data_IF_820987451629
#
_entry.id   IF_820987451629
#
_cell.length_a   1.000
_cell.length_b   1.000
_cell.length_c   1.000
_cell.angle_alpha   90.00
_cell.angle_beta   90.00
_cell.angle_gamma   90.00
#
_symmetry.space_group_name_H-M   'P 1'
#
loop_
_entity.id
_entity.type
_entity.pdbx_description
1 polymer ?
#
# COMPACT_ATOMS: atom_id res chain seq x y z
N UNK A 1 -14.41 -7.91 4.08
CA UNK A 1 -15.66 -7.75 3.31
C UNK A 1 -15.70 -8.31 1.89
N UNK A 2 -14.27 -8.13 0.68
CA UNK A 2 -13.77 -8.69 -0.41
C UNK A 2 -13.29 -10.44 0.33
N UNK A 3 -13.71 -11.64 0.43
CA UNK A 3 -13.53 -12.77 0.95
C UNK A 3 -12.31 -13.81 0.19
N UNK A 4 -11.82 -12.81 -0.88
CA UNK A 4 -10.10 -13.23 -1.53
C UNK A 4 -9.27 -12.82 -0.26
N UNK A 5 -8.74 -14.38 -0.22
CA UNK A 5 -7.21 -13.68 0.51
C UNK A 5 -5.88 -14.34 -0.17
N UNK A 6 -5.25 -13.85 -0.35
CA UNK A 6 -3.93 -14.14 -1.53
C UNK A 6 -2.97 -15.09 -0.09
N UNK A 7 -2.38 -15.94 -1.67
CA UNK A 7 -1.46 -16.95 -0.38
C UNK A 7 -0.25 -16.88 -1.39
N UNK A 8 0.97 -17.20 -1.03
CA UNK A 8 2.35 -17.37 -1.70
C UNK A 8 2.17 -19.53 -2.26
N UNK A 9 2.46 -19.07 -3.00
CA UNK A 9 2.36 -20.57 -3.33
C UNK A 9 3.88 -20.93 -5.17
N UNK A 10 4.89 -19.97 -3.72
CA UNK A 10 6.19 -20.33 -4.65
C UNK A 10 6.57 -21.31 -5.27
N UNK A 11 6.13 -22.61 -4.08
CA UNK A 11 7.14 -23.67 -3.99
C UNK A 11 6.31 -24.33 -5.47
N UNK A 12 5.32 -24.26 -5.66
CA UNK A 12 4.28 -25.08 -7.30
C UNK A 12 5.09 -24.51 -8.04
N UNK A 13 5.67 -23.45 -8.13
CA UNK A 13 6.42 -22.85 -9.23
C UNK A 13 8.14 -23.16 -9.51
N UNK A 14 8.60 -23.41 -8.60
CA UNK A 14 9.95 -23.92 -8.22
C UNK A 14 10.30 -24.56 -9.12
N UNK A 15 11.54 -25.01 -9.99
CA UNK A 15 11.92 -26.00 -10.99
C UNK A 15 10.58 -26.78 -11.75
N UNK A 16 9.47 -25.44 -12.03
CA UNK A 16 8.25 -25.93 -12.68
C UNK A 16 9.02 -25.72 -14.48
N UNK A 17 7.73 -26.00 -15.13
CA UNK A 17 7.90 -25.72 -16.55
C UNK A 17 7.85 -24.60 -16.82
N UNK A 18 7.27 -23.76 -16.56
CA UNK A 18 6.90 -22.23 -16.88
C UNK A 18 7.91 -21.28 -15.94
N UNK A 19 8.99 -21.48 -17.00
CA UNK A 19 10.67 -20.75 -16.97
C UNK A 19 10.28 -19.43 -16.54
N UNK A 20 9.43 -18.69 -16.65
CA UNK A 20 9.31 -16.95 -15.92
C UNK A 20 9.01 -16.96 -14.83
N UNK A 21 8.60 -17.76 -14.08
CA UNK A 21 8.06 -17.94 -12.40
C UNK A 21 9.36 -18.56 -11.75
N UNK A 22 9.39 -19.65 -12.46
CA UNK A 22 11.36 -20.40 -11.93
C UNK A 22 12.45 -19.89 -11.74
N UNK A 23 12.55 -18.84 -13.27
CA UNK A 23 13.68 -18.18 -13.20
C UNK A 23 14.04 -17.40 -11.97
N UNK A 24 12.65 -16.19 -11.94
CA UNK A 24 12.28 -15.12 -10.92
C UNK A 24 12.74 -16.13 -9.65
N UNK A 25 12.03 -16.84 -9.22
CA UNK A 25 12.56 -17.66 -8.26
C UNK A 25 13.33 -18.00 -7.56
N UNK A 26 14.49 -18.75 -8.72
CA UNK A 26 15.82 -19.04 -8.69
C UNK A 26 16.64 -17.92 -8.27
N UNK A 27 16.27 -16.73 -9.23
CA UNK A 27 17.35 -15.59 -9.63
C UNK A 27 17.36 -14.54 -8.08
N UNK A 28 15.99 -14.78 -7.47
CA UNK A 28 16.28 -13.71 -6.18
C UNK A 28 15.66 -14.41 -5.22
N UNK A 29 16.50 -14.65 -4.02
CA UNK A 29 16.13 -15.53 -2.98
C UNK A 29 14.79 -14.32 -1.70
N UNK A 30 15.04 -13.14 -2.39
CA UNK A 30 13.22 -12.26 -1.67
C UNK A 30 12.07 -12.80 -2.37
N UNK A 31 12.19 -13.19 -4.01
CA UNK A 31 11.18 -13.35 -4.88
C UNK A 31 10.02 -14.40 -4.66
N UNK A 32 8.81 -14.35 -4.49
CA UNK A 32 7.65 -14.76 -4.37
C UNK A 32 6.44 -14.80 -5.46
N UNK A 33 6.25 -16.06 -5.58
CA UNK A 33 4.87 -15.94 -6.03
C UNK A 33 3.26 -16.58 -5.40
N UNK A 34 2.74 -14.96 -6.11
CA UNK A 34 1.20 -15.12 -4.60
C UNK A 34 0.24 -15.58 -6.02
N UNK A 35 -0.86 -16.42 -5.21
CA UNK A 35 -1.85 -16.93 -5.74
C UNK A 35 -3.38 -15.89 -5.69
N UNK A 36 -3.86 -15.24 -6.09
CA UNK A 36 -4.87 -14.49 -5.90
C UNK A 36 -6.10 -15.45 -6.86
N UNK A 37 -7.03 -15.96 -5.53
CA UNK A 37 -8.34 -16.97 -5.75
C UNK A 37 -9.49 -16.30 -5.84
N UNK A 38 -9.86 -16.71 -7.47
CA UNK A 38 -11.13 -16.05 -8.03
C UNK A 38 -12.19 -17.10 -7.82
N UNK A 39 -12.63 -17.33 -6.70
CA UNK A 39 -14.20 -17.95 -6.49
C UNK A 39 -15.08 -17.44 -7.78
N UNK A 40 -15.79 -18.47 -8.86
CA UNK A 40 -16.45 -18.18 -9.82
C UNK A 40 -15.88 -17.95 -10.72
N UNK A 41 -14.76 -17.41 -10.86
CA UNK A 41 -13.84 -16.78 -11.72
C UNK A 41 -13.53 -17.78 -13.22
N UNK A 42 -13.98 -18.75 -13.14
CA UNK A 42 -13.52 -20.31 -14.37
C UNK A 42 -14.13 -20.12 -15.54
N UNK A 43 -14.34 -18.98 -15.44
CA UNK A 43 -14.10 -18.54 -17.12
C UNK A 43 -12.56 -17.79 -18.14
N UNK A 44 -12.50 -18.44 -19.51
CA UNK A 44 -11.59 -17.61 -19.89
C UNK A 44 -11.62 -16.38 -20.27
N UNK A 45 -12.82 -16.27 -20.75
CA UNK A 45 -12.84 -14.59 -21.35
C UNK A 45 -12.74 -13.60 -19.92
N UNK A 46 -13.43 -14.54 -18.61
CA UNK A 46 -12.75 -13.45 -17.58
C UNK A 46 -11.38 -13.37 -17.68
N UNK A 47 -10.74 -14.49 -17.43
CA UNK A 47 -9.37 -14.15 -17.17
C UNK A 47 -8.52 -13.56 -18.19
N UNK A 48 -9.01 -13.93 -19.48
CA UNK A 48 -8.07 -12.78 -20.32
C UNK A 48 -8.53 -11.33 -20.23
N UNK A 49 -9.62 -11.26 -19.60
CA UNK A 49 -9.76 -9.78 -19.64
C UNK A 49 -9.12 -9.01 -18.35
N UNK A 50 -8.97 -9.67 -17.38
CA UNK A 50 -8.00 -9.70 -16.36
C UNK A 50 -6.62 -9.54 -16.80
N UNK A 51 -6.09 -10.05 -17.36
CA UNK A 51 -4.97 -9.99 -17.87
C UNK A 51 -4.56 -9.04 -18.75
N UNK A 52 -5.80 -8.70 -19.68
CA UNK A 52 -5.61 -7.15 -20.54
C UNK A 52 -5.52 -5.84 -19.91
N UNK A 53 -6.55 -6.09 -18.62
CA UNK A 53 -6.11 -4.69 -17.75
C UNK A 53 -5.05 -4.84 -16.85
N UNK A 54 -4.20 -5.45 -16.33
CA UNK A 54 -2.97 -5.54 -15.94
C UNK A 54 -1.78 -5.33 -16.63
N UNK A 55 -2.20 -5.66 -17.85
CA UNK A 55 -0.86 -4.65 -18.66
C UNK A 55 -1.44 -3.38 -19.23
N UNK A 56 -2.50 -2.91 -18.81
CA UNK A 56 -2.95 -1.26 -18.91
C UNK A 56 -2.45 -0.99 -17.38
N UNK A 57 -2.25 -1.75 -16.80
CA UNK A 57 -1.90 -1.11 -15.37
C UNK A 57 -0.36 -1.23 -15.51
N UNK A 58 0.34 -1.55 -16.38
CA UNK A 58 1.59 -1.58 -16.32
C UNK A 58 2.17 -2.91 -16.27
N UNK A 59 1.78 -3.86 -15.93
CA UNK A 59 2.35 -5.47 -15.70
C UNK A 59 2.24 -5.96 -17.19
N UNK A 60 3.76 -6.85 -17.27
CA UNK A 60 3.69 -7.40 -18.23
C UNK A 60 2.16 -8.65 -19.02
N UNK A 61 1.82 -8.64 -17.78
CA UNK A 61 0.35 -9.54 -17.85
C UNK A 61 0.13 -10.29 -16.11
N UNK A 62 -0.82 -10.87 -16.42
CA UNK A 62 -1.35 -11.24 -15.12
C UNK A 62 -1.94 -12.95 -15.20
N UNK A 63 -0.99 -13.88 -14.78
CA UNK A 63 -0.97 -15.17 -15.11
C UNK A 63 -2.53 -15.90 -14.49
N UNK A 64 -3.10 -16.61 -15.18
CA UNK A 64 -4.22 -17.31 -14.68
C UNK A 64 -3.77 -19.16 -14.83
N UNK A 65 -4.84 -20.04 -13.79
CA UNK A 65 -5.47 -20.84 -14.05
C UNK A 65 -6.98 -20.75 -13.59
N UNK A 66 -7.54 -21.46 -14.32
CA UNK A 66 -9.15 -21.93 -14.53
C UNK A 66 -9.30 -23.06 -14.56
N UNK A 67 -10.13 -24.00 -13.58
CA UNK A 67 -10.59 -25.06 -13.58
C UNK A 67 -11.90 -25.19 -14.00
N UNK A 68 -12.19 -26.25 -14.47
CA UNK A 68 -13.43 -27.08 -14.79
C UNK A 68 -13.94 -28.51 -15.17
N UNK A 69 -14.73 -28.52 -14.55
CA UNK A 69 -14.96 -30.36 -14.96
C UNK A 69 -15.39 -30.65 -16.39
N UNK A 70 -14.02 -31.75 -17.05
CA UNK A 70 -14.15 -32.94 -17.92
C UNK A 70 -14.64 -34.20 -17.71
N UNK A 71 -15.49 -34.25 -17.82
CA UNK A 71 -15.78 -35.72 -17.49
C UNK A 71 -16.17 -35.40 -15.72
N UNK A 72 -15.84 -36.49 -15.27
CA UNK A 72 -16.03 -36.89 -13.89
C UNK A 72 -14.28 -36.03 -13.53
N UNK A 73 -13.58 -35.39 -13.69
CA UNK A 73 -12.31 -35.04 -13.45
C UNK A 73 -12.39 -33.64 -13.69
N UNK A 74 -11.76 -32.78 -12.24
CA UNK A 74 -11.47 -31.49 -12.37
C UNK A 74 -10.48 -31.08 -13.13
N UNK A 75 -10.06 -30.03 -13.75
CA UNK A 75 -8.79 -29.92 -14.94
C UNK A 75 -8.64 -28.29 -14.83
N UNK A 76 -7.24 -28.25 -14.63
CA UNK A 76 -6.90 -27.12 -14.39
C UNK A 76 -6.36 -26.94 -16.17
N UNK A 77 -7.22 -25.20 -16.57
CA UNK A 77 -6.67 -25.08 -17.80
C UNK A 77 -6.51 -23.57 -18.38
N UNK A 78 -5.79 -22.92 -18.84
CA UNK A 78 -4.83 -21.70 -19.09
C UNK A 78 -3.26 -22.41 -19.33
N UNK A 79 -2.91 -20.65 -19.52
CA UNK A 79 -1.65 -20.72 -19.97
C UNK A 79 -0.21 -21.76 -18.82
N UNK A 80 -0.97 -21.42 -17.56
CA UNK A 80 0.28 -21.69 -16.75
C UNK A 80 -0.03 -22.93 -16.38
N UNK A 81 -0.90 -23.79 -16.28
CA UNK A 81 -1.39 -24.92 -15.83
C UNK A 81 -0.72 -25.97 -17.09
N UNK A 82 -1.02 -25.68 -18.27
CA UNK A 82 0.07 -26.42 -19.46
C UNK A 82 1.06 -25.97 -19.37
N UNK A 83 2.00 -25.05 -18.76
CA UNK A 83 3.45 -25.33 -18.52
C UNK A 83 3.62 -25.91 -16.90
N UNK A 84 3.32 -25.87 -16.18
CA UNK A 84 3.53 -26.58 -14.54
C UNK A 84 3.34 -27.89 -14.55
N UNK A 85 2.51 -28.63 -15.46
CA UNK A 85 1.54 -30.42 -15.20
C UNK A 85 0.61 -30.13 -14.21
N UNK A 86 0.06 -31.54 -14.30
CA UNK A 86 -1.43 -31.52 -13.71
C UNK A 86 -0.64 -31.35 -12.44
N UNK A 87 0.05 -32.22 -11.68
CA UNK A 87 0.06 -32.52 -9.87
C UNK A 87 0.47 -31.62 -9.43
N UNK A 88 1.14 -29.88 -10.37
CA UNK A 88 1.29 -28.66 -9.43
C UNK A 88 0.07 -28.09 -9.70
N UNK A 89 -0.68 -27.94 -10.91
CA UNK A 89 -1.73 -27.40 -10.91
C UNK A 89 -2.84 -27.84 -9.68
N UNK A 90 -2.84 -29.02 -9.39
CA UNK A 90 -3.69 -29.47 -8.41
C UNK A 90 -3.68 -29.25 -7.19
N UNK A 91 -2.00 -29.36 -7.06
CA UNK A 91 -1.45 -28.76 -5.77
C UNK A 91 -1.77 -27.39 -5.12
N UNK A 92 -1.98 -26.47 -6.04
CA UNK A 92 -2.33 -25.35 -6.06
C UNK A 92 -3.68 -25.18 -5.73
N UNK A 93 -4.48 -25.76 -6.48
CA UNK A 93 -6.32 -26.26 -6.55
C UNK A 93 -6.48 -26.01 -4.84
N UNK A 94 -5.92 -27.30 -4.23
CA UNK A 94 -6.25 -27.53 -3.06
C UNK A 94 -5.64 -26.71 -1.85
N UNK A 95 -4.08 -26.17 -2.27
CA UNK A 95 -3.54 -25.03 -1.35
C UNK A 95 -4.76 -23.59 -1.19
N UNK A 96 -5.52 -23.27 -2.68
CA UNK A 96 -6.22 -22.29 -3.05
C UNK A 96 -7.69 -22.37 -2.76
N UNK A 97 -7.87 -23.54 -2.01
CA UNK A 97 -9.17 -24.03 -1.48
C UNK A 97 -10.03 -23.92 -2.88
N UNK A 98 -9.87 -24.08 -4.06
CA UNK A 98 -10.78 -23.85 -5.53
C UNK A 98 -11.34 -24.92 -6.02
N UNK A 99 -12.49 -25.10 -6.43
CA UNK A 99 -13.23 -26.31 -7.26
C UNK A 99 -13.70 -25.82 -8.56
N UNK A 100 -14.21 -26.30 -9.38
CA UNK A 100 -15.22 -26.29 -10.39
C UNK A 100 -15.79 -24.88 -11.00
N UNK A 101 -15.38 -24.45 -11.53
CA UNK A 101 -16.14 -23.20 -12.01
C UNK A 101 -14.98 -21.58 -11.08
N UNK A 102 -14.03 -22.35 -10.47
CA UNK A 102 -13.06 -20.94 -9.68
C UNK A 102 -11.77 -21.01 -11.06
N UNK A 103 -10.83 -19.75 -10.69
CA UNK A 103 -10.05 -18.98 -11.08
C UNK A 103 -8.78 -19.17 -10.03
N UNK A 104 -7.69 -18.90 -10.52
CA UNK A 104 -6.69 -18.02 -9.90
C UNK A 104 -5.79 -17.23 -10.61
N UNK A 105 -5.42 -16.20 -9.97
CA UNK A 105 -4.04 -15.73 -10.79
C UNK A 105 -3.06 -15.33 -10.06
N UNK A 106 -1.94 -15.27 -11.41
CA UNK A 106 -0.36 -14.93 -9.96
C UNK A 106 0.09 -13.82 -10.61
N UNK A 107 0.96 -13.65 -9.30
CA UNK A 107 2.01 -12.22 -9.37
C UNK A 107 3.11 -13.16 -8.91
N UNK A 108 4.24 -12.67 -9.59
CA UNK A 108 5.65 -12.49 -9.33
C UNK A 108 6.92 -11.98 -8.73
N UNK A 109 7.95 -11.98 -7.91
CA UNK A 109 8.79 -11.05 -8.27
C UNK A 109 9.04 -10.59 -6.88
N UNK A 110 9.47 -9.73 -6.21
CA UNK A 110 9.81 -9.16 -4.67
C UNK A 110 8.44 -8.77 -3.90
N UNK A 111 7.92 -9.26 -3.21
CA UNK A 111 6.42 -8.94 -2.86
C UNK A 111 6.74 -7.75 -2.26
N UNK A 112 7.50 -6.62 -2.10
CA UNK A 112 7.78 -5.36 -1.37
C UNK A 112 7.27 -4.68 -2.90
N UNK A 113 7.41 -5.23 -3.88
CA UNK A 113 7.49 -4.12 -5.36
C UNK A 113 5.82 -4.37 -5.74
N UNK A 114 5.81 -5.87 -5.70
CA UNK A 114 3.98 -6.26 -6.09
C UNK A 114 2.74 -6.15 -5.32
N UNK A 115 3.32 -6.09 -3.96
CA UNK A 115 2.00 -5.92 -3.17
C UNK A 115 1.04 -5.22 -3.59
N UNK A 116 1.30 -4.10 -3.78
CA UNK A 116 0.08 -3.18 -4.13
C UNK A 116 -1.05 -3.35 -5.66
N UNK A 117 -0.48 -3.96 -6.57
CA UNK A 117 -0.01 -4.45 -7.46
C UNK A 117 -1.30 -5.90 -7.34
N UNK A 118 -0.76 -6.56 -6.40
CA UNK A 118 -1.43 -7.85 -6.31
C UNK A 118 -2.44 -7.41 -5.61
N UNK A 119 -2.98 -6.37 -4.51
CA UNK A 119 -4.02 -5.93 -3.92
C UNK A 119 -5.00 -5.44 -4.57
N UNK A 120 -4.48 -4.62 -5.94
CA UNK A 120 -4.91 -4.07 -6.92
C UNK A 120 -6.28 -4.92 -7.44
N UNK A 121 -5.27 -6.14 -7.69
CA UNK A 121 -5.93 -7.30 -8.55
C UNK A 121 -6.88 -8.02 -7.76
N UNK A 122 -6.58 -8.49 -6.85
CA UNK A 122 -7.62 -8.81 -5.64
C UNK A 122 -9.17 -8.02 -5.84
N UNK A 123 -8.74 -6.71 -5.15
CA UNK A 123 -10.14 -5.69 -5.43
C UNK A 123 -10.76 -5.72 -6.93
N UNK A 124 -10.32 -5.47 -7.94
CA UNK A 124 -10.61 -5.77 -9.18
C UNK A 124 -11.37 -7.20 -9.38
N UNK A 125 -10.85 -8.36 -9.00
CA UNK A 125 -11.29 -9.72 -8.94
C UNK A 125 -12.38 -9.80 -8.56
N UNK A 126 -12.36 -9.15 -7.12
CA UNK A 126 -13.91 -9.50 -6.04
C UNK A 126 -14.88 -8.53 -6.91
N UNK A 127 -14.65 -7.47 -7.07
CA UNK A 127 -15.54 -6.20 -7.69
C UNK A 127 -16.36 -6.95 -9.09
N UNK A 128 -15.36 -7.47 -9.65
CA UNK A 128 -16.19 -7.96 -10.97
C UNK A 128 -17.03 -9.32 -10.91
N UNK A 129 -16.40 -10.13 -10.05
CA UNK A 129 -16.95 -11.49 -9.98
C UNK A 129 -18.18 -11.19 -8.79
N UNK A 130 -18.31 -9.51 -8.42
CA UNK A 130 -19.63 -9.42 -7.13
C UNK A 130 -19.45 -9.97 -6.19
N UNK A 131 -18.19 -10.62 -5.20
CA UNK A 131 -17.80 -11.38 -4.34
C UNK A 131 -17.60 -10.16 -3.20
N UNK A 132 -17.95 -8.81 -3.49
CA UNK A 132 -17.51 -7.86 -2.10
C UNK A 132 -19.07 -7.63 -1.77
N UNK A 133 -19.04 -7.64 -0.52
CA UNK A 133 -20.10 -7.58 0.45
C UNK A 133 -20.05 -5.42 0.27
N UNK A 134 -21.24 -4.98 -0.34
CA UNK A 134 -20.91 -3.74 -0.40
C UNK A 134 -22.12 -3.08 0.88
N UNK A 135 -22.93 -3.16 1.45
CA UNK A 135 -24.02 -2.94 2.56
C UNK A 135 -23.20 -3.14 4.47
N UNK A 136 -21.98 -3.90 4.12
CA UNK A 136 -21.24 -4.06 5.41
C UNK A 136 -20.24 -3.05 5.65
N UNK A 137 -19.87 -2.90 7.00
CA UNK A 137 -18.77 -2.20 7.09
C UNK A 137 -17.83 -3.27 8.01
N UNK A 138 -16.61 -3.00 7.70
CA UNK A 138 -15.88 -3.91 7.86
C UNK A 138 -14.77 -3.10 8.47
N UNK A 139 -14.20 -2.67 9.79
CA UNK A 139 -13.33 -1.92 9.98
C UNK A 139 -11.97 -3.07 10.81
N UNK A 140 -10.69 -2.37 10.71
CA UNK A 140 -9.70 -2.80 11.60
C UNK A 140 -8.98 -1.89 11.91
N UNK A 141 -7.49 -2.30 12.61
CA UNK A 141 -6.72 -1.77 13.37
C UNK A 141 -5.22 -2.36 11.83
N UNK A 142 -4.55 -1.35 11.59
CA UNK A 142 -3.20 -1.61 11.41
C UNK A 142 -2.19 -1.00 12.44
N UNK A 143 -1.47 -1.95 12.55
CA UNK A 143 -0.48 -1.50 13.58
C UNK A 143 0.90 -2.37 13.47
N UNK A 144 1.72 -2.35 14.02
CA UNK A 144 3.02 -1.99 14.03
C UNK A 144 4.02 -1.92 12.46
N UNK A 145 3.56 -1.16 12.17
CA UNK A 145 4.26 -0.46 11.10
C UNK A 145 6.00 0.15 11.67
N UNK A 146 6.88 -0.16 10.50
CA UNK A 146 8.52 -0.21 10.69
C UNK A 146 8.51 2.02 11.06
N UNK A 147 9.38 1.92 11.95
CA UNK A 147 9.92 3.00 12.11
C UNK A 147 10.63 3.62 11.38
N UNK A 148 11.70 3.20 10.32
CA UNK A 148 12.40 3.33 9.46
C UNK A 148 11.94 2.60 7.80
N UNK A 149 12.88 2.71 7.30
CA UNK A 149 12.36 2.21 5.68
C UNK A 149 13.96 2.62 4.95
N UNK A 150 14.12 1.90 4.03
CA UNK A 150 15.30 1.93 3.26
C UNK A 150 15.07 2.77 2.02
N UNK A 151 15.34 3.83 2.19
CA UNK A 151 14.58 4.88 0.67
C UNK A 151 16.26 4.41 -0.62
N UNK A 152 15.52 3.75 -1.51
CA UNK A 152 16.18 3.23 -2.76
C UNK A 152 16.74 4.27 -3.52
N UNK A 153 16.16 5.55 -3.69
CA UNK A 153 16.58 6.59 -4.22
C UNK A 153 18.03 7.24 -3.82
N UNK A 154 17.91 7.63 -2.69
CA UNK A 154 19.06 8.60 -1.71
C UNK A 154 19.92 7.28 -1.42
N UNK A 155 19.53 6.22 -1.19
CA UNK A 155 20.26 4.70 -0.64
C UNK A 155 20.79 5.61 1.15
N UNK A 156 20.28 5.67 1.31
CA UNK A 156 20.01 6.12 2.83
C UNK A 156 18.37 5.28 3.91
N UNK A 157 18.33 5.02 5.09
CA UNK A 157 17.74 5.11 6.21
C UNK A 157 16.66 6.65 6.28
N UNK A 158 15.52 6.52 6.08
CA UNK A 158 14.36 7.52 6.47
C UNK A 158 13.74 6.58 7.17
N UNK A 159 12.75 7.95 7.48
CA UNK A 159 11.38 7.62 8.51
C UNK A 159 10.29 7.14 7.84
N UNK A 160 9.67 6.18 8.02
CA UNK A 160 8.44 5.01 7.18
C UNK A 160 7.46 6.19 7.26
N UNK A 161 7.18 6.91 8.66
CA UNK A 161 5.89 7.65 8.29
C UNK A 161 6.61 9.14 9.36
N UNK A 162 5.82 8.71 10.25
CA UNK A 162 6.16 10.16 11.37
C UNK A 162 7.22 10.18 12.12
N UNK A 163 8.28 11.10 12.11
CA UNK A 163 9.36 11.15 12.54
C UNK A 163 9.51 11.01 14.23
N UNK A 164 8.54 11.69 15.00
CA UNK A 164 7.80 11.68 16.21
C UNK A 164 7.19 11.03 17.04
N UNK A 165 6.92 9.69 16.29
CA UNK A 165 6.54 8.29 16.53
C UNK A 165 7.57 7.92 17.45
N UNK A 166 6.67 7.03 18.35
CA UNK A 166 7.92 6.34 19.56
C UNK A 166 8.25 5.04 19.02
N UNK A 167 9.40 4.78 18.82
CA UNK A 167 10.33 3.32 18.73
C UNK A 167 9.85 3.13 19.49
N UNK A 168 9.07 1.63 19.05
CA UNK A 168 9.14 0.53 20.28
C UNK A 168 10.75 -0.40 20.69
N UNK A 169 10.69 -0.38 22.04
CA UNK A 169 11.68 -0.14 22.51
C UNK A 169 12.25 0.93 22.50
N UNK A 170 12.14 2.24 22.70
CA UNK A 170 12.46 3.46 22.99
C UNK A 170 13.89 3.72 22.40
N UNK A 171 15.02 4.11 23.41
CA UNK A 171 16.36 4.54 22.72
C UNK A 171 17.15 3.52 22.77
N UNK A 172 16.81 2.33 22.85
CA UNK A 172 17.72 0.52 23.25
C UNK A 172 17.69 0.06 22.18
N UNK A 173 16.30 0.69 21.46
CA UNK A 173 16.09 0.24 19.79
C UNK A 173 16.79 0.58 18.78
N UNK A 174 17.13 2.08 19.26
CA UNK A 174 18.23 3.43 18.07
C UNK A 174 19.75 2.48 18.31
N UNK A 175 19.92 2.23 19.12
CA UNK A 175 21.13 1.50 19.83
C UNK A 175 21.58 0.09 19.27
N UNK A 176 20.64 -0.47 18.67
CA UNK A 176 20.70 -1.85 18.03
C UNK A 176 21.07 -2.00 16.71
N UNK A 177 21.64 -2.97 15.98
CA UNK A 177 22.22 -2.88 14.58
C UNK A 177 21.16 -3.25 13.68
N UNK A 178 19.75 -3.90 13.77
CA UNK A 178 18.49 -3.60 12.84
C UNK A 178 17.85 -2.77 13.25
N UNK A 179 17.87 -1.69 12.67
CA UNK A 179 17.11 -0.39 12.83
C UNK A 179 16.07 -0.57 11.42
N UNK A 180 16.01 -1.43 10.31
CA UNK A 180 15.36 -1.87 10.10
C UNK A 180 14.08 -2.68 10.40
N UNK A 181 14.11 -3.59 10.96
CA UNK A 181 12.94 -4.15 12.16
C UNK A 181 12.55 -3.44 13.16
N UNK A 182 12.54 -2.08 13.46
CA UNK A 182 11.94 -1.47 14.63
C UNK A 182 11.06 -1.12 13.88
N UNK A 183 9.75 -1.14 15.08
CA UNK A 183 8.34 -0.89 14.92
C UNK A 183 8.25 0.40 15.64
N UNK A 184 7.34 1.21 15.16
CA UNK A 184 6.66 2.29 15.47
C UNK A 184 5.12 2.05 16.45
N UNK A 185 5.03 2.71 17.63
CA UNK A 185 4.28 2.61 18.05
C UNK A 185 2.94 3.64 17.08
N UNK A 186 2.67 3.49 16.02
CA UNK A 186 1.68 4.23 14.88
C UNK A 186 0.69 2.86 14.65
N UNK A 187 -0.23 3.60 14.35
CA UNK A 187 -1.63 2.63 14.31
C UNK A 187 -2.56 3.38 12.95
N UNK A 188 -3.43 2.37 11.83
CA UNK A 188 -4.27 3.26 11.30
C UNK A 188 -5.47 2.70 11.86
N UNK A 189 -6.72 3.58 11.61
CA UNK A 189 -8.08 2.73 11.20
C UNK A 189 -8.32 2.56 9.96
N UNK A 190 -8.59 1.55 9.90
CA UNK A 190 -8.79 0.83 7.83
C UNK A 190 -10.91 1.24 8.29
N UNK A 191 -11.28 1.73 7.45
CA UNK A 191 -12.64 1.22 6.85
C UNK A 191 -12.62 0.56 6.03
N UNK A 192 -13.17 -0.55 5.13
CA UNK A 192 -13.35 -0.76 3.80
C UNK A 192 -12.49 -0.63 3.07
N UNK A 193 -11.36 -0.94 3.55
CA UNK A 193 -10.02 -0.87 2.57
C UNK A 193 -9.60 0.99 2.55
N UNK A 194 -10.76 1.80 3.20
CA UNK A 194 -10.00 3.57 3.40
C UNK A 194 -9.37 3.46 4.53
N UNK A 195 -8.00 4.09 4.68
CA UNK A 195 -8.09 4.46 5.89
C UNK A 195 -8.50 6.09 6.31
N UNK A 196 -9.30 5.70 7.61
CA UNK A 196 -10.44 6.68 7.97
C UNK A 196 -9.44 7.15 9.42
N UNK A 197 -8.74 6.79 10.05
CA UNK A 197 -7.50 7.78 10.91
C UNK A 197 -6.53 6.97 11.17
N UNK A 198 -5.32 7.88 11.16
CA UNK A 198 -4.03 7.68 11.80
C UNK A 198 -3.39 8.24 12.87
N UNK A 199 -2.46 7.79 13.54
CA UNK A 199 -2.24 8.08 15.06
C UNK A 199 -0.73 7.43 15.18
N UNK A 200 -0.59 7.34 16.48
CA UNK A 200 0.89 7.43 16.99
C UNK A 200 0.90 7.73 18.80
N UNK A 201 1.26 6.62 19.45
CA UNK A 201 2.65 7.20 20.41
C UNK A 201 3.25 8.35 20.24
N UNK A 202 3.76 9.03 20.41
CA UNK A 202 4.59 10.34 20.87
C UNK A 202 5.61 10.21 20.76
N UNK A 203 7.03 10.31 21.05
CA UNK A 203 8.01 10.68 21.37
C UNK A 203 8.18 11.91 22.57
N UNK A 204 8.56 11.34 23.60
CA UNK A 204 8.06 12.69 24.45
C UNK A 204 9.67 12.65 25.28
N UNK A 205 10.79 11.93 24.81
CA UNK A 205 12.25 11.76 25.52
C UNK A 205 12.81 12.57 24.27
N UNK A 206 13.25 13.90 24.93
CA UNK A 206 14.81 14.65 23.59
C UNK A 206 15.61 14.23 23.21
N UNK A 207 16.57 12.54 24.23
CA UNK A 207 17.27 11.93 23.81
C UNK A 207 16.94 10.71 22.64
N UNK A 208 16.16 10.52 22.82
CA UNK A 208 15.53 9.46 21.97
C UNK A 208 15.28 10.52 20.49
N UNK A 209 14.46 11.27 20.47
CA UNK A 209 14.22 12.32 19.08
C UNK A 209 15.59 12.17 18.45
N UNK A 210 16.53 12.79 19.23
CA UNK A 210 17.75 13.09 18.88
C UNK A 210 18.32 12.16 18.19
N UNK A 211 18.21 10.74 18.68
CA UNK A 211 19.14 9.73 18.41
C UNK A 211 18.30 9.16 17.12
N UNK A 212 17.31 9.34 16.88
CA UNK A 212 16.33 8.52 15.92
C UNK A 212 16.36 9.98 15.03
N UNK A 213 16.64 11.19 14.96
CA UNK A 213 16.92 11.88 13.57
C UNK A 213 18.49 11.78 13.27
N UNK A 214 19.29 11.32 13.87
CA UNK A 214 20.43 11.43 13.93
C UNK A 214 21.00 10.13 12.76
N UNK A 215 20.26 8.90 13.19
CA UNK A 215 20.14 7.67 12.41
C UNK A 215 19.63 7.97 10.89
N UNK A 216 19.07 8.84 10.72
CA UNK A 216 18.61 9.34 9.14
C UNK A 216 19.64 10.75 8.83
N UNK A 217 20.61 10.91 9.38
CA UNK A 217 21.44 11.88 8.97
C UNK A 217 21.48 13.41 9.40
N UNK A 218 19.92 13.73 10.50
CA UNK A 218 20.61 15.22 10.69
C UNK A 218 20.84 15.14 12.56
N UNK A 219 21.90 15.85 12.15
CA UNK A 219 22.40 16.18 13.73
C UNK A 219 21.37 16.71 14.73
N UNK A 220 22.39 17.05 15.61
CA UNK A 220 21.55 17.45 16.91
C UNK A 220 21.17 19.05 16.79
N UNK A 221 22.49 19.81 16.17
CA UNK A 221 22.18 20.97 15.95
C UNK A 221 21.18 21.32 14.60
N UNK A 222 20.83 20.79 13.62
CA UNK A 222 19.89 20.62 12.64
C UNK A 222 18.24 20.63 13.17
N UNK A 223 18.44 19.32 14.30
CA UNK A 223 17.35 18.82 14.78
C UNK A 223 16.65 19.91 15.50
N UNK A 224 17.98 20.33 16.82
CA UNK A 224 17.18 22.27 17.04
C UNK A 224 16.76 22.98 16.55
N UNK A 225 17.59 23.35 15.48
CA UNK A 225 17.00 24.42 14.57
C UNK A 225 15.84 24.53 13.98
N UNK A 226 15.29 23.30 13.56
CA UNK A 226 14.39 22.80 12.56
C UNK A 226 12.88 22.74 13.79
N UNK A 227 13.50 21.95 15.20
CA UNK A 227 12.30 21.45 15.83
C UNK A 227 12.27 22.16 17.14
N UNK A 228 12.95 23.44 17.33
CA UNK A 228 13.62 23.23 18.94
C UNK A 228 12.63 24.40 19.43
N UNK A 229 11.12 24.84 19.11
CA UNK A 229 9.91 24.93 19.91
C UNK A 229 9.77 23.39 20.45
N UNK A 230 9.47 22.65 20.11
CA UNK A 230 9.10 20.94 20.41
C UNK A 230 10.31 20.38 21.31
N UNK A 231 11.34 20.20 20.81
CA UNK A 231 12.58 20.10 21.58
C UNK A 231 13.18 20.47 22.83
N UNK A 232 12.71 22.19 22.99
CA UNK A 232 12.49 22.90 24.26
C UNK A 232 11.08 21.79 25.36
N UNK A 233 10.45 22.05 24.45
CA UNK A 233 9.08 22.10 25.45
C UNK A 233 8.94 20.38 25.95
N UNK A 234 9.75 19.49 25.54
CA UNK A 234 10.26 18.12 25.97
C UNK A 234 11.09 17.86 27.21
N UNK A 235 11.90 18.77 27.08
CA UNK A 235 13.03 19.27 28.50
C UNK A 235 12.59 19.94 29.86
N UNK A 236 11.17 20.27 29.43
CA UNK A 236 10.05 20.82 30.76
C UNK A 236 9.49 19.95 31.05
N UNK A 237 9.76 18.00 31.10
CA UNK A 237 8.46 17.41 31.47
C UNK A 237 7.97 17.14 30.65
N UNK A 238 7.51 16.81 28.99
CA UNK A 238 6.01 16.70 28.68
C UNK A 238 5.93 15.00 28.94
N UNK A 239 5.16 14.96 29.13
CA UNK A 239 4.44 13.10 29.94
C UNK A 239 4.08 12.86 28.80
N UNK A 240 4.32 10.95 28.42
CA UNK A 240 3.53 9.81 27.79
C UNK A 240 2.49 10.63 27.19
N UNK A 241 2.56 10.83 25.56
CA UNK A 241 1.42 11.26 24.45
C UNK A 241 1.43 10.33 23.54
N UNK A 242 -0.17 10.63 23.08
CA UNK A 242 -0.36 9.85 21.91
C UNK A 242 -1.92 10.26 21.57
N UNK A 243 -2.41 9.94 20.06
CA UNK A 243 -3.23 10.24 19.41
C UNK A 243 -3.64 10.03 18.47
N UNK A 244 -4.96 10.98 17.72
CA UNK A 244 -4.85 10.10 16.49
C UNK A 244 -5.84 11.21 15.43
N UNK A 245 -6.05 11.41 14.37
CA UNK A 245 -6.75 12.42 13.18
C UNK A 245 -7.60 11.41 12.50
N UNK A 246 -8.52 12.09 12.41
CA UNK A 246 -9.45 11.37 11.38
C UNK A 246 -10.09 12.03 10.43
N UNK A 247 -10.16 11.37 9.66
CA UNK A 247 -10.50 11.63 7.96
C UNK A 247 -11.87 11.80 7.73
N UNK A 248 -12.74 12.86 8.69
CA UNK A 248 -14.12 13.17 8.91
C UNK A 248 -14.56 12.93 7.07
N UNK A 249 -14.21 13.63 6.07
CA UNK A 249 -14.58 13.74 4.78
C UNK A 249 -14.87 11.97 4.63
N UNK A 250 -13.70 11.32 4.78
CA UNK A 250 -13.93 10.11 4.20
C UNK A 250 -14.76 9.59 4.72
N UNK A 251 -15.02 9.49 6.42
CA UNK A 251 -15.79 8.82 7.09
C UNK A 251 -17.46 8.68 6.48
N UNK A 252 -17.90 10.42 6.49
CA UNK A 252 -18.86 10.90 5.75
C UNK A 252 -18.72 10.51 3.97
N UNK A 253 -18.40 10.25 3.18
CA UNK A 253 -18.14 9.32 2.27
C UNK A 253 -18.71 8.13 2.30
N UNK A 254 -17.90 7.49 2.97
CA UNK A 254 -18.84 5.97 2.94
C UNK A 254 -19.93 5.71 3.57
N UNK A 255 -20.04 6.77 5.16
CA UNK A 255 -21.75 6.68 5.65
C UNK A 255 -22.82 6.96 3.88
N UNK A 256 -22.36 7.78 3.34
CA UNK A 256 -22.97 8.13 2.27
C UNK A 256 -23.26 7.29 0.93
N UNK A 257 -22.28 6.42 0.97
CA UNK A 257 -21.67 5.34 -0.16
C UNK A 257 -21.20 5.77 -1.57
N UNK A 258 -20.58 7.16 -1.27
CA UNK A 258 -20.12 8.05 -2.22
C UNK A 258 -18.91 7.20 -2.56
N UNK A 259 -18.62 7.57 -4.13
CA UNK A 259 -17.10 7.23 -4.42
C UNK A 259 -16.32 8.01 -4.73
N UNK A 260 -15.93 9.15 -4.12
CA UNK A 260 -15.47 10.80 -4.35
C UNK A 260 -16.28 11.38 -3.44
N UNK A 261 -14.62 12.10 -2.61
CA UNK A 261 -14.64 13.18 -1.46
C UNK A 261 -15.12 14.15 -2.59
N UNK A 262 -15.44 14.59 -3.62
CA UNK A 262 -16.48 15.54 -4.48
C UNK A 262 -17.60 15.68 -4.55
N UNK A 263 -18.28 14.32 -4.22
CA UNK A 263 -19.57 14.31 -4.33
C UNK A 263 -20.24 15.00 -2.80
N UNK A 264 -19.54 14.59 -1.80
CA UNK A 264 -19.52 15.18 -0.05
C UNK A 264 -19.04 16.70 0.46
N UNK A 265 -18.50 17.45 -1.09
CA UNK A 265 -17.90 18.69 -0.92
C UNK A 265 -18.26 19.86 -1.44
N UNK A 266 -18.78 20.38 -0.60
CA UNK A 266 -19.95 21.79 -1.44
C UNK A 266 -19.06 22.34 -2.08
N UNK A 267 -17.42 22.58 -2.42
CA UNK A 267 -17.49 23.47 -3.43
C UNK A 267 -16.00 22.78 -3.82
N UNK A 268 -15.66 21.43 -4.26
CA UNK A 268 -14.32 20.57 -4.57
C UNK A 268 -13.22 20.80 -5.66
N UNK A 269 -12.19 21.29 -5.35
CA UNK A 269 -11.31 21.54 -6.76
C UNK A 269 -11.05 20.18 -7.34
N UNK A 270 -10.66 20.71 -8.43
CA UNK A 270 -10.24 19.50 -9.58
C UNK A 270 -8.95 18.99 -9.00
N UNK A 271 -8.17 18.00 -9.77
CA UNK A 271 -7.39 17.48 -9.55
C UNK A 271 -6.15 18.53 -9.71
N UNK A 272 -5.61 19.38 -10.08
CA UNK A 272 -5.28 20.26 -10.42
C UNK A 272 -5.00 21.51 -9.30
N UNK A 273 -6.21 21.03 -8.39
CA UNK A 273 -6.06 21.94 -7.63
C UNK A 273 -6.81 23.64 -7.73
N UNK A 274 -7.58 23.46 -8.96
CA UNK A 274 -8.60 24.51 -9.04
C UNK A 274 -10.13 24.33 -9.08
N UNK A 275 -10.53 25.58 -8.26
CA UNK A 275 -11.72 26.03 -7.73
C UNK A 275 -12.40 26.52 -9.23
N UNK A 276 -13.03 25.77 -10.16
CA UNK A 276 -13.64 26.15 -11.12
C UNK A 276 -15.23 26.82 -11.00
N UNK A 277 -15.43 27.17 -9.89
CA UNK A 277 -16.99 28.39 -9.39
C UNK A 277 -16.16 29.09 -8.97
N UNK A 278 -15.03 29.57 -8.48
CA UNK A 278 -14.47 30.57 -7.98
C UNK A 278 -13.41 31.25 -8.89
N UNK A 279 -12.81 30.51 -10.16
CA UNK A 279 -11.71 30.92 -10.91
C UNK A 279 -10.65 30.76 -10.00
N UNK A 280 -10.30 30.43 -8.96
CA UNK A 280 -9.34 29.81 -8.01
C UNK A 280 -8.19 28.86 -8.24
N UNK A 281 -6.64 28.91 -8.34
CA UNK A 281 -6.40 30.38 -7.24
C UNK A 281 -6.32 31.12 -8.99
N UNK A 282 -5.82 32.55 -8.56
CA UNK A 282 -6.07 33.68 -9.73
C UNK A 282 -4.75 34.75 -9.28
N UNK A 283 -4.62 35.65 -10.03
CA UNK A 283 -3.23 36.37 -9.84
C UNK A 283 -3.21 37.08 -8.90
N UNK A 284 -2.50 37.16 -8.07
CA UNK A 284 -2.32 38.26 -6.98
C UNK A 284 -2.28 39.85 -7.60
N UNK A 285 -2.75 40.99 -7.04
CA UNK A 285 -2.14 42.02 -7.16
C UNK A 285 -0.71 42.37 -7.07
N UNK A 286 -0.18 43.04 -7.71
CA UNK A 286 1.35 43.96 -7.72
C UNK A 286 1.51 44.65 -6.06
N UNK A 287 0.21 44.84 -5.49
CA UNK A 287 0.36 45.89 -4.59
C UNK A 287 0.53 45.14 -3.42
N UNK A 288 -0.43 43.33 -3.27
CA UNK A 288 -0.21 42.67 -1.91
C UNK A 288 0.77 41.57 -2.40
N UNK A 289 1.81 41.72 -3.16
CA UNK A 289 2.82 41.18 -3.97
C UNK A 289 3.93 42.40 -2.67
N UNK A 290 3.94 43.36 -3.11
CA UNK A 290 4.78 44.29 -2.49
C UNK A 290 4.85 44.43 -1.06
N UNK A 291 3.40 44.49 -0.55
CA UNK A 291 3.10 44.53 0.87
C UNK A 291 3.55 43.12 1.95
N UNK A 292 3.53 42.12 1.25
CA UNK A 292 4.31 40.90 1.63
C UNK A 292 5.91 40.69 1.15
N UNK A 293 6.18 41.39 0.93
CA UNK A 293 7.67 41.70 0.45
C UNK A 293 8.30 40.31 -0.83
N UNK A 294 7.18 39.93 -1.67
CA UNK A 294 7.10 39.06 -2.37
C UNK A 294 7.52 39.08 -3.79
N UNK A 295 7.82 38.63 -4.41
CA UNK A 295 8.13 38.29 -6.08
C UNK A 295 7.45 37.13 -6.57
N UNK A 296 6.79 36.84 -7.86
CA UNK A 296 6.94 35.74 -8.61
C UNK A 296 7.58 35.48 -9.58
N UNK A 297 8.31 34.58 -9.41
CA UNK A 297 9.11 33.72 -10.12
C UNK A 297 8.31 33.32 -12.09
N UNK A 298 9.21 33.43 -12.80
CA UNK A 298 9.03 32.85 -14.10
C UNK A 298 9.05 31.23 -13.62
N UNK A 299 8.48 30.24 -13.79
CA UNK A 299 7.73 29.13 -13.77
C UNK A 299 9.01 28.48 -14.69
N UNK A 300 10.15 27.63 -14.50
CA UNK A 300 10.58 26.63 -15.10
C UNK A 300 9.68 26.35 -16.63
N UNK A 301 9.93 26.69 -18.08
CA UNK A 301 9.02 25.80 -18.81
C UNK A 301 9.35 24.60 -18.72
N UNK A 302 8.66 23.38 -18.20
CA UNK A 302 8.59 22.22 -18.25
C UNK A 302 8.94 21.62 -20.10
N UNK A 303 10.07 20.80 -19.97
CA UNK A 303 10.96 20.53 -21.20
C UNK A 303 10.29 19.13 -22.40
#
# INVERSE_FOLDING_TARGET
RNPIEMQAVSDHFRDSGFKVFANILANDPKAEVWGIPAKTGGSRAFCDRMNSWAQGEGQPGLGYIFWRKEGDKLEGAGPLAKNIGEERTEAIRLQLGLADGDAAFFVAGDPKKFVSFAGAARTRAGEELNLVDRERFELCWIVDFPFFEWNEEEKKIDFAHNPFSMPQGGIDALNGEDLLGIKAFQYDMVCNGFEIASGGIRNHLPETMVKAFETVGLDRATVEERFGGLYRAFQYGAPPHGGMAAGVDRVVMLLLGAKNLREITMFPMNQQAYDLLMNAPSEASPQQLRDLALRVAVPKKDA
#
